data_IF_528183956156
#
_entry.id   IF_528183956156
#
_cell.length_a   1.000
_cell.length_b   1.000
_cell.length_c   1.000
_cell.angle_alpha   90.00
_cell.angle_beta   90.00
_cell.angle_gamma   90.00
#
_symmetry.space_group_name_H-M   'P 1'
#
loop_
_entity.id
_entity.type
_entity.pdbx_description
1 polymer ?
#
# COMPACT_ATOMS: atom_id res chain seq x y z
N UNK A 1 -17.25 18.27 30.28
CA UNK A 1 -17.10 16.63 29.80
C UNK A 1 -17.07 16.39 28.70
N UNK A 2 -16.29 17.18 28.04
CA UNK A 2 -16.49 16.50 26.97
C UNK A 2 -16.39 14.95 26.07
N UNK A 3 -17.57 14.15 26.32
CA UNK A 3 -17.98 13.41 25.84
C UNK A 3 -16.96 12.53 24.23
N UNK A 4 -15.60 12.62 23.92
CA UNK A 4 -15.26 12.98 22.68
C UNK A 4 -14.36 11.99 22.62
N UNK A 5 -13.97 10.80 23.83
CA UNK A 5 -13.30 9.56 24.07
C UNK A 5 -14.47 8.15 23.82
N UNK A 6 -15.66 8.96 24.54
CA UNK A 6 -16.80 7.82 24.51
C UNK A 6 -17.47 7.16 22.92
N UNK A 7 -17.27 7.85 22.07
CA UNK A 7 -18.04 7.82 20.91
C UNK A 7 -17.18 7.01 19.66
N UNK A 8 -15.93 6.49 19.60
CA UNK A 8 -15.22 5.62 18.72
C UNK A 8 -15.45 4.29 18.66
N UNK A 9 -15.50 3.45 20.18
CA UNK A 9 -15.48 2.55 19.67
C UNK A 9 -16.39 1.49 20.62
N UNK A 10 -17.24 2.20 21.59
CA UNK A 10 -18.40 1.73 22.30
C UNK A 10 -17.73 1.04 23.93
N UNK A 11 -17.28 1.46 24.64
CA UNK A 11 -16.27 1.33 25.54
C UNK A 11 -16.66 2.06 26.95
N UNK A 12 -17.86 3.09 27.03
CA UNK A 12 -17.81 3.95 27.97
C UNK A 12 -16.91 4.04 29.38
N UNK A 13 -17.53 2.52 29.85
CA UNK A 13 -16.94 2.18 31.25
C UNK A 13 -14.98 1.88 31.49
N UNK A 14 -14.57 1.86 29.88
CA UNK A 14 -13.33 1.70 30.26
C UNK A 14 -12.47 2.55 30.06
N UNK A 15 -13.23 3.38 29.30
CA UNK A 15 -12.84 4.84 28.90
C UNK A 15 -12.56 5.75 30.03
N UNK A 16 -13.59 6.21 31.08
CA UNK A 16 -13.80 6.60 32.25
C UNK A 16 -13.31 5.82 33.26
N UNK A 17 -12.71 4.50 33.31
CA UNK A 17 -11.91 3.92 34.55
C UNK A 17 -10.50 4.32 33.77
N UNK A 18 -9.85 4.10 32.90
CA UNK A 18 -8.94 4.40 32.04
C UNK A 18 -8.38 5.94 32.55
N UNK A 19 -9.22 6.57 32.40
CA UNK A 19 -8.70 8.02 32.13
C UNK A 19 -8.76 8.88 33.64
N UNK A 20 -8.60 7.87 34.55
CA UNK A 20 -9.33 8.13 36.00
C UNK A 20 -7.33 7.54 36.84
N UNK A 21 -7.20 5.87 36.37
CA UNK A 21 -6.44 5.28 36.82
C UNK A 21 -4.95 5.91 35.98
N UNK A 22 -5.33 6.41 34.51
CA UNK A 22 -3.80 7.18 33.71
C UNK A 22 -3.27 8.16 34.25
N UNK A 23 -4.15 9.19 34.85
CA UNK A 23 -4.22 10.50 35.42
C UNK A 23 -4.34 11.68 34.06
N UNK A 24 -4.62 10.95 33.17
CA UNK A 24 -5.24 11.82 31.30
C UNK A 24 -5.31 13.35 31.65
N UNK A 25 -6.15 13.70 32.92
CA UNK A 25 -6.82 15.17 33.38
C UNK A 25 -5.48 16.10 33.02
N UNK A 26 -4.48 15.76 33.71
CA UNK A 26 -3.47 16.19 34.27
C UNK A 26 -2.39 16.07 32.84
N UNK A 27 -2.65 15.51 31.78
CA UNK A 27 -1.47 15.23 30.60
C UNK A 27 -2.24 16.77 29.85
N UNK A 28 -0.86 17.55 28.96
CA UNK A 28 -1.55 18.61 28.44
C UNK A 28 -1.38 17.83 26.71
N UNK A 29 -2.21 17.58 26.60
CA UNK A 29 -2.69 17.07 25.05
C UNK A 29 -3.89 17.68 24.29
N UNK A 30 -3.40 18.45 23.50
CA UNK A 30 -4.66 18.90 23.18
C UNK A 30 -5.46 17.71 22.03
N UNK A 31 -6.46 17.43 22.35
CA UNK A 31 -7.05 16.42 21.43
C UNK A 31 -7.52 16.58 20.07
N UNK A 32 -7.81 18.00 19.94
CA UNK A 32 -8.39 18.72 18.68
C UNK A 32 -7.10 18.21 17.73
N UNK A 33 -5.68 18.20 17.90
CA UNK A 33 -4.84 18.05 17.25
C UNK A 33 -4.78 15.99 16.62
N UNK A 34 -5.11 15.03 17.51
CA UNK A 34 -5.19 13.94 17.31
C UNK A 34 -6.48 13.73 16.50
N UNK A 35 -6.17 13.40 15.39
CA UNK A 35 -6.99 12.69 14.47
C UNK A 35 -7.60 11.13 15.20
N UNK A 36 -8.88 11.19 14.49
CA UNK A 36 -9.51 9.92 15.20
C UNK A 36 -9.25 8.75 14.48
N UNK A 37 -9.13 8.25 15.45
CA UNK A 37 -8.50 6.22 14.79
C UNK A 37 -6.76 6.62 14.95
N UNK A 38 -6.11 7.77 15.41
CA UNK A 38 -5.10 7.68 15.62
C UNK A 38 -4.15 6.91 16.25
N UNK A 39 -4.70 5.62 17.47
CA UNK A 39 -3.63 4.76 18.09
C UNK A 39 -3.98 3.53 16.89
N UNK A 40 -4.94 2.96 15.85
CA UNK A 40 -5.40 2.20 15.34
C UNK A 40 -4.29 2.64 14.31
N UNK A 41 -3.97 3.57 13.72
CA UNK A 41 -3.45 4.11 12.15
C UNK A 41 -1.82 4.17 12.88
N UNK A 42 -1.50 4.65 14.24
CA UNK A 42 -0.29 3.90 14.33
C UNK A 42 0.56 2.36 14.55
N UNK A 43 -0.85 1.67 14.80
CA UNK A 43 -0.58 0.79 15.07
C UNK A 43 -0.09 -0.37 13.87
N UNK A 44 -1.07 -0.11 12.95
CA UNK A 44 -0.87 -0.39 11.69
C UNK A 44 0.12 0.24 10.54
N UNK A 45 0.74 1.12 10.79
CA UNK A 45 1.76 1.65 10.33
C UNK A 45 2.75 1.16 10.87
N UNK A 46 3.09 0.93 12.17
CA UNK A 46 3.80 0.77 12.92
C UNK A 46 4.81 -1.22 12.49
N UNK A 47 3.39 -1.71 12.27
CA UNK A 47 3.45 -3.16 11.64
C UNK A 47 3.93 -3.66 10.14
N UNK A 48 3.16 -2.81 9.58
CA UNK A 48 3.70 -2.59 7.78
C UNK A 48 5.30 -1.70 8.05
N UNK A 49 5.53 -0.95 8.99
CA UNK A 49 6.98 -0.65 8.87
C UNK A 49 8.00 -1.79 9.41
N UNK A 50 7.80 -2.69 10.43
CA UNK A 50 8.19 -3.77 10.75
C UNK A 50 8.44 -4.52 9.92
N UNK A 51 7.24 -4.97 8.65
CA UNK A 51 7.44 -5.74 7.47
C UNK A 51 8.55 -5.41 6.71
N UNK A 52 8.14 -3.98 6.38
CA UNK A 52 9.46 -3.51 5.34
C UNK A 52 11.02 -3.44 5.89
N UNK A 53 10.78 -3.48 6.79
CA UNK A 53 12.06 -3.10 7.40
C UNK A 53 12.82 -4.93 6.95
N UNK A 54 12.46 -5.87 7.62
CA UNK A 54 12.41 -7.27 7.03
C UNK A 54 12.86 -7.43 5.94
N UNK A 55 12.07 -6.91 4.82
CA UNK A 55 11.93 -7.42 3.49
C UNK A 55 13.54 -6.32 2.76
N UNK A 56 13.60 -5.28 3.29
CA UNK A 56 14.87 -4.32 3.25
C UNK A 56 16.35 -4.97 3.59
N UNK A 57 16.16 -5.60 4.57
CA UNK A 57 17.46 -6.56 5.18
C UNK A 57 17.80 -7.98 4.55
N UNK A 58 16.58 -8.28 3.41
CA UNK A 58 16.85 -9.88 3.15
C UNK A 58 17.36 -9.98 1.89
N UNK A 59 18.72 -9.63 1.81
CA UNK A 59 19.73 -9.75 0.38
C UNK A 59 19.88 -10.23 -0.74
N UNK A 60 18.36 -11.34 -1.14
CA UNK A 60 18.07 -11.61 -2.22
C UNK A 60 16.65 -11.10 -2.53
N UNK A 61 17.04 -10.05 -3.04
CA UNK A 61 15.34 -9.50 -3.41
C UNK A 61 14.95 -9.84 -4.19
N UNK A 62 15.17 -11.20 -5.37
CA UNK A 62 14.19 -11.60 -6.74
C UNK A 62 12.88 -11.77 -6.32
N UNK A 63 12.75 -11.97 -5.13
CA UNK A 63 11.43 -13.62 -4.63
C UNK A 63 10.40 -12.87 -3.61
N UNK A 64 10.70 -11.64 -2.91
CA UNK A 64 9.80 -11.39 -2.05
C UNK A 64 9.06 -9.70 -2.87
N UNK A 65 8.27 -9.81 -3.66
CA UNK A 65 7.45 -9.33 -4.51
C UNK A 65 6.30 -9.65 -3.72
N UNK A 66 6.07 -8.00 -3.19
CA UNK A 66 4.36 -8.20 -2.10
C UNK A 66 3.20 -8.09 -3.29
N UNK A 67 2.68 -9.44 -3.57
CA UNK A 67 1.40 -8.86 -4.43
C UNK A 67 0.50 -8.68 -3.48
N UNK A 68 -0.08 -8.11 -3.42
CA UNK A 68 -1.52 -7.68 -2.38
C UNK A 68 -2.38 -9.13 -3.07
N UNK A 69 -2.53 -9.75 -2.24
CA UNK A 69 -3.08 -10.47 -1.83
C UNK A 69 -4.39 -9.72 -1.09
N UNK A 70 -6.24 -10.60 -1.70
CA UNK A 70 -7.13 -10.16 -0.87
C UNK A 70 -7.21 -10.20 0.65
N UNK A 71 -6.95 -9.85 1.88
CA UNK A 71 -7.38 -10.59 3.14
C UNK A 71 -8.07 -11.85 2.84
N UNK A 72 -9.27 -11.21 2.24
CA UNK A 72 -10.30 -12.95 1.99
C UNK A 72 -9.55 -13.70 1.23
N UNK A 73 -8.80 -13.70 0.60
CA UNK A 73 -7.77 -15.18 0.05
C UNK A 73 -7.29 -15.48 0.35
N UNK A 74 -6.43 -14.61 1.59
CA UNK A 74 -4.87 -15.49 2.84
C UNK A 74 -6.40 -16.54 3.95
N UNK A 75 -7.68 -15.81 3.89
CA UNK A 75 -8.25 -16.48 4.82
C UNK A 75 -8.95 -18.31 4.25
N UNK A 76 -9.29 -17.99 3.02
CA UNK A 76 -9.73 -18.90 2.21
C UNK A 76 -8.77 -19.33 1.42
N UNK A 77 -8.00 -19.40 1.54
CA UNK A 77 -6.91 -20.47 0.34
C UNK A 77 -5.89 -21.12 1.44
N UNK A 78 -5.51 -22.15 1.19
CA UNK A 78 -4.15 -22.88 2.01
C UNK A 78 -2.76 -22.20 1.08
N UNK A 79 -2.11 -22.26 2.05
CA UNK A 79 -0.33 -21.34 1.41
C UNK A 79 -0.01 -21.65 -0.05
N UNK A 80 0.20 -23.03 -0.38
CA UNK A 80 0.27 -23.47 -1.64
C UNK A 80 -0.13 -22.69 -2.74
N UNK A 81 -1.86 -22.54 -2.69
CA UNK A 81 -2.37 -21.77 -3.51
C UNK A 81 -2.27 -20.14 -3.40
N UNK A 82 -1.85 -19.81 -2.44
CA UNK A 82 -1.32 -18.29 -2.46
C UNK A 82 -0.06 -18.56 -3.08
N UNK A 83 0.61 -19.52 -3.14
CA UNK A 83 1.80 -18.98 -3.72
C UNK A 83 2.05 -18.76 -5.25
N UNK A 84 1.03 -19.77 -6.07
CA UNK A 84 0.19 -19.76 -6.92
C UNK A 84 0.00 -18.47 -7.39
N UNK A 85 -0.97 -17.86 -6.48
CA UNK A 85 -2.02 -16.66 -6.76
C UNK A 85 -0.75 -15.51 -6.80
N UNK A 86 0.66 -15.64 -6.13
CA UNK A 86 1.62 -14.24 -5.80
C UNK A 86 2.08 -14.60 -7.25
N UNK A 87 2.45 -15.50 -7.86
CA UNK A 87 3.08 -16.02 -9.61
C UNK A 87 2.45 -15.74 -10.30
N UNK A 88 0.73 -15.34 -10.38
CA UNK A 88 0.24 -15.52 -11.43
C UNK A 88 0.25 -13.81 -11.63
N UNK A 89 -0.16 -13.42 -10.56
CA UNK A 89 -0.30 -11.69 -10.13
C UNK A 89 1.17 -11.24 -10.76
N UNK A 90 2.58 -11.81 -10.01
CA UNK A 90 3.40 -11.37 -10.39
C UNK A 90 3.91 -11.20 -12.33
N UNK A 91 3.55 -12.54 -13.04
CA UNK A 91 3.40 -12.71 -14.42
C UNK A 91 2.75 -11.25 -15.03
N UNK A 92 1.05 -11.34 -14.94
CA UNK A 92 0.26 -10.66 -15.20
C UNK A 92 0.94 -9.03 -14.95
N UNK A 93 1.40 -8.50 -14.06
CA UNK A 93 2.21 -7.26 -14.43
C UNK A 93 3.07 -6.64 -15.58
N UNK A 94 4.12 -7.84 -15.31
CA UNK A 94 5.15 -7.78 -16.22
C UNK A 94 4.59 -7.68 -17.53
N UNK A 95 3.24 -8.09 -17.95
CA UNK A 95 2.98 -8.57 -19.59
C UNK A 95 2.26 -7.33 -19.70
N UNK A 96 1.87 -6.05 -18.79
CA UNK A 96 1.04 -5.12 -19.05
C UNK A 96 1.82 -3.81 -19.06
N UNK A 97 3.19 -3.64 -18.55
CA UNK A 97 3.87 -2.72 -18.36
C UNK A 97 4.93 -2.71 -19.54
N UNK A 98 4.64 -3.78 -21.01
CA UNK A 98 5.05 -3.47 -22.33
C UNK A 98 4.21 -3.17 -23.07
N UNK A 99 3.26 -2.35 -22.78
CA UNK A 99 1.45 -2.13 -23.85
C UNK A 99 0.84 -1.34 -23.93
N UNK A 100 1.99 0.19 -24.02
CA UNK A 100 1.47 1.43 -25.07
C UNK A 100 2.61 1.86 -25.90
N UNK A 101 2.21 1.31 -27.02
CA UNK A 101 3.06 1.71 -27.94
C UNK A 101 2.45 1.47 -29.15
N UNK A 102 1.28 1.10 -29.73
CA UNK A 102 0.72 0.82 -31.22
C UNK A 102 -0.45 1.65 -31.04
N UNK A 103 -0.27 2.80 -31.68
CA UNK A 103 -0.92 3.73 -32.39
C UNK A 103 -1.12 3.24 -33.83
N UNK A 104 -2.44 2.96 -33.63
CA UNK A 104 -3.30 2.95 -35.36
C UNK A 104 -2.97 3.82 -36.26
N UNK A 105 -2.32 3.48 -37.48
CA UNK A 105 -1.96 4.77 -38.84
C UNK A 105 -1.70 3.46 -39.88
N UNK A 106 -3.44 3.22 -41.05
CA UNK A 106 -2.88 3.05 -41.62
C UNK A 106 -2.78 4.24 -43.20
N UNK A 107 -1.22 4.42 -43.50
CA UNK A 107 -0.94 5.33 -44.37
C UNK A 107 0.09 4.21 -45.41
N UNK A 108 -0.01 4.01 -46.84
CA UNK A 108 0.73 3.62 -47.68
C UNK A 108 2.05 3.38 -47.61
N UNK A 109 2.94 3.15 -48.62
CA UNK A 109 3.94 3.55 -49.07
C UNK A 109 4.19 4.73 -50.04
N UNK A 110 4.84 5.86 -49.45
CA UNK A 110 4.70 7.37 -50.68
C UNK A 110 6.49 7.35 -50.03
N UNK A 111 7.19 6.83 -51.46
CA UNK A 111 8.18 7.15 -51.56
C UNK A 111 8.70 8.40 -51.92
N UNK A 112 9.76 8.97 -51.22
CA UNK A 112 10.64 10.28 -51.39
C UNK A 112 11.77 10.43 -51.28
N UNK A 113 12.96 9.71 -52.22
CA UNK A 113 14.45 10.30 -52.14
C UNK A 113 14.38 11.79 -51.99
N UNK A 114 15.22 12.02 -50.95
CA UNK A 114 16.00 13.14 -51.03
C UNK A 114 17.45 13.20 -50.37
N UNK A 115 18.88 13.15 -51.03
CA UNK A 115 19.60 13.15 -50.67
C UNK A 115 20.42 14.58 -50.77
N UNK A 116 19.86 15.46 -50.38
CA UNK A 116 20.68 16.82 -49.73
C UNK A 116 22.12 16.34 -49.37
N UNK A 117 23.15 16.76 -50.63
CA UNK A 117 24.62 16.35 -50.22
C UNK A 117 25.12 17.83 -50.68
N UNK A 118 25.05 18.77 -49.63
CA UNK A 118 26.32 19.87 -49.57
C UNK A 118 27.51 19.45 -49.12
N UNK A 119 29.10 19.46 -50.44
CA UNK A 119 30.36 19.64 -50.39
C UNK A 119 30.75 20.55 -51.28
N UNK A 120 30.97 21.30 -50.88
CA UNK A 120 32.30 22.45 -51.47
C UNK A 120 32.45 22.53 -53.12
#
# INVERSE_FOLDING_TARGET
MDLVICGLSGFPHTAFNFESEAELKHVPIDKSTIPRGALRTFVLKGLRFTQLQANLHASNVDRIVFSPLDPLDIITNRVPRLGDMIEENAKRKRNNDGGEGAGSGVAGPMTRSNKQKIAR
#
